data_IF_993637317602
#
_entry.id   IF_993637317602
#
_cell.length_a   1.000
_cell.length_b   1.000
_cell.length_c   1.000
_cell.angle_alpha   90.00
_cell.angle_beta   90.00
_cell.angle_gamma   90.00
#
_symmetry.space_group_name_H-M   'P 1'
#
loop_
_entity.id
_entity.type
_entity.pdbx_description
1 polymer ?
#
# COMPACT_ATOMS: atom_id res chain seq x y z
N UNK A 1 -10.23 -3.37 11.86
CA UNK A 1 -9.74 -2.66 11.45
C UNK A 1 -9.32 -2.73 10.03
N UNK A 2 -8.89 -1.75 9.06
CA UNK A 2 -8.69 -1.88 7.52
C UNK A 2 -6.63 -2.61 7.50
N UNK A 3 -6.59 -3.73 7.57
CA UNK A 3 -5.11 -4.22 7.15
C UNK A 3 -4.41 -4.62 5.82
N UNK A 4 -3.37 -4.29 5.34
CA UNK A 4 -2.68 -4.37 4.27
C UNK A 4 -2.89 -6.25 3.95
N UNK A 5 -3.34 -6.67 3.34
CA UNK A 5 -3.41 -7.80 3.04
C UNK A 5 -2.02 -8.83 2.45
N UNK A 6 -1.08 -7.96 1.69
CA UNK A 6 0.24 -8.26 1.42
C UNK A 6 1.21 -7.16 1.34
N UNK A 7 1.97 -7.23 1.20
CA UNK A 7 2.93 -6.30 0.87
C UNK A 7 3.56 -6.49 -0.59
N UNK A 8 4.08 -5.87 -1.33
CA UNK A 8 4.62 -6.18 -2.68
C UNK A 8 5.97 -4.96 -2.23
N UNK A 9 7.21 -5.60 -2.95
CA UNK A 9 8.14 -4.60 -3.16
C UNK A 9 8.34 -4.23 -4.63
N UNK A 10 9.08 -2.78 -4.66
CA UNK A 10 9.28 -2.16 -5.81
C UNK A 10 10.31 -3.02 -6.44
N UNK A 11 11.17 -3.40 -5.59
CA UNK A 11 12.59 -4.29 -6.49
C UNK A 11 13.61 -3.50 -6.62
N UNK A 12 14.31 -4.04 -7.81
CA UNK A 12 15.68 -3.82 -7.97
C UNK A 12 15.07 -3.02 -9.30
N UNK A 13 15.16 -1.51 -9.43
CA UNK A 13 15.18 -0.65 -10.49
C UNK A 13 15.64 -0.99 -11.82
N UNK A 14 14.76 -1.49 -12.96
CA UNK A 14 15.88 -2.33 -14.44
C UNK A 14 15.16 -0.62 -15.28
N UNK A 15 16.52 -1.13 -15.79
CA UNK A 15 16.16 0.50 -17.07
C UNK A 15 15.32 -0.43 -18.43
N UNK A 16 15.04 1.12 -19.11
CA UNK A 16 13.88 0.80 -20.24
C UNK A 16 14.63 -0.28 -21.16
N UNK A 17 15.86 -0.13 -21.17
CA UNK A 17 16.45 -0.55 -22.35
C UNK A 17 16.46 -1.93 -22.40
N UNK A 18 16.62 -2.80 -21.09
CA UNK A 18 16.62 -4.04 -20.47
C UNK A 18 15.12 -4.81 -20.33
N UNK A 19 13.81 -4.43 -20.52
CA UNK A 19 12.89 -4.47 -20.66
C UNK A 19 12.48 -5.54 -21.42
N UNK A 20 11.95 -6.94 -20.67
CA UNK A 20 11.66 -8.17 -21.49
C UNK A 20 9.94 -8.49 -20.92
N UNK A 21 9.17 -8.92 -22.15
CA UNK A 21 7.86 -9.32 -21.94
C UNK A 21 7.93 -10.61 -20.96
N UNK A 22 6.83 -10.59 -20.29
CA UNK A 22 6.65 -11.65 -19.18
C UNK A 22 7.63 -11.26 -17.88
N UNK A 23 8.39 -10.52 -17.96
CA UNK A 23 9.00 -9.81 -16.46
C UNK A 23 8.40 -9.23 -15.36
N UNK A 24 7.92 -9.18 -14.25
CA UNK A 24 7.77 -8.28 -13.53
C UNK A 24 8.85 -7.13 -13.31
N UNK A 25 8.50 -6.04 -13.04
CA UNK A 25 9.65 -5.17 -13.48
C UNK A 25 9.16 -3.78 -12.55
N UNK A 26 10.35 -3.56 -11.93
CA UNK A 26 10.32 -1.69 -11.23
C UNK A 26 11.16 -0.71 -11.96
N UNK A 27 10.39 -0.11 -12.62
CA UNK A 27 11.43 0.97 -13.21
C UNK A 27 10.86 2.79 -12.90
N UNK A 28 11.67 3.33 -12.80
CA UNK A 28 12.06 5.15 -12.63
C UNK A 28 11.94 5.55 -13.96
N UNK A 29 10.81 6.33 -14.08
CA UNK A 29 10.21 6.83 -15.17
C UNK A 29 10.11 8.58 -14.90
N UNK A 30 9.89 9.23 -16.23
CA UNK A 30 9.24 10.83 -16.44
C UNK A 30 8.03 10.42 -17.17
N UNK A 31 6.91 10.84 -16.74
CA UNK A 31 5.92 11.09 -17.34
C UNK A 31 5.56 11.78 -18.67
N UNK A 32 5.99 11.89 -19.93
CA UNK A 32 6.35 12.40 -21.53
C UNK A 32 4.94 12.64 -21.65
N UNK A 33 3.69 12.37 -21.37
CA UNK A 33 2.02 12.76 -21.75
C UNK A 33 1.64 11.68 -20.89
N UNK A 34 0.38 12.40 -20.93
CA UNK A 34 -0.91 11.70 -20.58
C UNK A 34 -2.87 11.71 -21.25
N UNK A 35 -3.02 10.84 -21.92
CA UNK A 35 -4.00 10.66 -22.81
C UNK A 35 -5.23 10.11 -22.14
N UNK A 36 -6.40 10.33 -22.16
CA UNK A 36 -7.60 9.42 -21.86
C UNK A 36 -8.17 9.06 -23.74
N UNK A 37 -8.39 8.21 -23.70
CA UNK A 37 -8.89 7.83 -25.10
C UNK A 37 -10.11 6.93 -24.82
N UNK A 38 -10.92 7.22 -25.81
CA UNK A 38 -12.43 6.08 -25.87
C UNK A 38 -11.83 4.66 -26.31
N UNK A 39 -12.61 3.50 -25.97
CA UNK A 39 -11.92 2.14 -26.31
C UNK A 39 -12.80 1.66 -27.45
N UNK A 40 -11.89 1.54 -28.37
CA UNK A 40 -12.48 0.81 -29.49
C UNK A 40 -13.83 0.13 -29.83
N UNK A 41 -14.08 -0.75 -29.04
CA UNK A 41 -14.99 -1.92 -28.80
C UNK A 41 -16.34 -1.15 -28.27
N UNK A 42 -16.17 0.62 -28.36
CA UNK A 42 -17.44 1.23 -27.20
C UNK A 42 -17.52 1.42 -26.10
N UNK A 43 -17.29 -0.18 -25.06
CA UNK A 43 -17.13 -0.06 -24.32
C UNK A 43 -16.19 0.53 -23.31
N UNK A 44 -15.91 1.72 -22.33
CA UNK A 44 -14.60 2.02 -21.43
C UNK A 44 -14.04 3.05 -21.78
N UNK A 45 -13.47 3.29 -21.21
CA UNK A 45 -11.87 4.17 -21.81
C UNK A 45 -10.70 3.84 -20.95
N UNK A 46 -9.39 4.15 -21.66
CA UNK A 46 -8.47 3.94 -21.22
C UNK A 46 -7.59 5.47 -20.72
N UNK A 47 -6.64 5.26 -20.01
CA UNK A 47 -5.53 6.34 -19.85
C UNK A 47 -4.07 5.96 -20.37
N UNK A 48 -3.56 6.70 -21.28
CA UNK A 48 -2.42 6.09 -22.00
C UNK A 48 -1.52 6.99 -21.79
N UNK A 49 -0.61 6.85 -21.17
CA UNK A 49 0.51 7.40 -20.59
C UNK A 49 2.11 6.77 -20.99
N UNK A 50 2.54 7.82 -21.63
CA UNK A 50 3.96 8.19 -22.52
C UNK A 50 4.98 8.08 -21.11
N UNK A 51 6.13 7.19 -20.82
CA UNK A 51 6.88 7.27 -19.74
C UNK A 51 8.67 7.42 -20.57
N UNK A 52 9.56 7.85 -20.07
CA UNK A 52 10.11 7.83 -20.97
C UNK A 52 11.67 7.74 -19.51
N UNK A 53 12.73 7.72 -20.00
CA UNK A 53 14.03 7.39 -19.26
C UNK A 53 14.89 8.46 -19.88
N UNK A 54 14.53 9.28 -20.72
CA UNK A 54 15.22 10.15 -21.43
C UNK A 54 16.03 10.03 -23.13
N UNK A 55 15.83 8.78 -23.40
CA UNK A 55 16.36 7.91 -24.06
C UNK A 55 15.44 6.87 -24.74
N UNK A 56 14.61 6.56 -24.02
CA UNK A 56 13.59 5.19 -24.47
C UNK A 56 11.84 5.91 -23.87
N UNK A 57 11.25 5.21 -24.91
CA UNK A 57 9.39 4.94 -24.01
C UNK A 57 8.82 4.30 -24.00
N UNK A 58 8.41 4.02 -23.17
CA UNK A 58 7.19 2.89 -22.97
C UNK A 58 6.07 3.38 -22.61
N UNK A 59 5.01 2.67 -22.52
CA UNK A 59 3.40 3.11 -22.74
C UNK A 59 3.37 2.37 -21.28
N UNK A 60 2.45 3.08 -20.76
CA UNK A 60 1.87 2.47 -19.04
C UNK A 60 0.02 2.93 -19.49
N UNK A 61 -0.89 1.67 -19.35
CA UNK A 61 -1.96 2.01 -20.11
C UNK A 61 -2.95 1.17 -18.78
N UNK A 62 -3.94 2.09 -18.41
CA UNK A 62 -5.10 1.86 -17.18
C UNK A 62 -6.10 2.00 -18.29
N UNK A 63 -7.12 0.94 -17.27
CA UNK A 63 -8.46 0.37 -18.36
C UNK A 63 -9.84 1.00 -17.42
N UNK A 64 -10.68 1.58 -17.77
CA UNK A 64 -11.66 1.79 -17.11
C UNK A 64 -13.29 1.88 -17.53
N UNK A 65 -14.32 1.30 -16.78
CA UNK A 65 -15.64 1.56 -17.48
C UNK A 65 -16.10 3.04 -17.71
N UNK A 66 -15.38 4.01 -17.24
CA UNK A 66 -15.93 5.83 -17.48
C UNK A 66 -14.61 6.57 -17.07
N UNK A 67 -14.30 7.61 -17.60
CA UNK A 67 -13.28 8.50 -17.15
C UNK A 67 -13.28 8.98 -16.16
N UNK A 68 -13.82 9.01 -15.15
CA UNK A 68 -14.49 9.34 -13.85
C UNK A 68 -13.24 8.69 -12.75
N UNK A 69 -13.10 7.53 -13.12
CA UNK A 69 -12.10 6.33 -12.60
C UNK A 69 -10.85 6.21 -12.55
N UNK A 70 -10.27 7.06 -14.01
CA UNK A 70 -9.03 7.67 -14.44
C UNK A 70 -9.05 8.81 -14.07
N UNK A 71 -9.43 10.00 -13.73
CA UNK A 71 -8.96 11.33 -13.35
C UNK A 71 -8.33 11.52 -12.42
N UNK A 72 -8.80 10.64 -11.25
CA UNK A 72 -7.72 11.13 -10.13
C UNK A 72 -6.15 10.92 -10.32
N UNK A 73 -5.87 9.17 -11.35
CA UNK A 73 -4.44 8.93 -12.02
C UNK A 73 -4.06 9.71 -13.25
N UNK A 74 -5.13 10.71 -14.36
CA UNK A 74 -4.23 11.41 -14.85
C UNK A 74 -3.57 12.84 -14.22
N UNK A 75 -4.49 13.29 -13.25
CA UNK A 75 -3.93 14.42 -12.73
C UNK A 75 -2.75 14.07 -11.70
N UNK A 76 -2.70 12.65 -10.63
CA UNK A 76 -1.36 12.63 -10.25
C UNK A 76 -0.38 12.26 -11.62
N UNK A 77 -0.34 11.75 -12.52
CA UNK A 77 0.84 11.50 -13.68
C UNK A 77 0.48 12.51 -14.54
N UNK A 78 1.16 13.60 -14.22
CA UNK A 78 1.50 15.06 -14.65
C UNK A 78 2.90 15.07 -15.55
N UNK A 79 2.98 15.40 -16.82
CA UNK A 79 3.83 15.71 -17.96
C UNK A 79 5.30 16.27 -16.44
N UNK A 80 6.00 15.62 -16.69
CA UNK A 80 7.53 16.26 -16.44
C UNK A 80 8.06 15.71 -15.26
N UNK A 81 6.95 15.50 -14.34
CA UNK A 81 7.27 14.55 -13.22
C UNK A 81 7.68 12.54 -13.07
N UNK A 82 8.59 12.71 -12.28
CA UNK A 82 9.05 11.14 -12.17
C UNK A 82 8.62 10.58 -11.16
N UNK A 83 8.29 9.26 -11.78
CA UNK A 83 7.75 7.99 -10.51
C UNK A 83 8.28 6.66 -10.84
N UNK A 84 8.19 5.71 -9.67
CA UNK A 84 8.72 4.73 -9.96
C UNK A 84 7.21 3.62 -10.63
N UNK A 85 7.38 2.99 -11.36
CA UNK A 85 6.08 2.04 -11.66
C UNK A 85 6.83 0.60 -11.78
N UNK A 86 5.84 -0.23 -11.05
CA UNK A 86 6.16 -1.56 -10.67
C UNK A 86 5.19 -2.22 -11.78
N UNK A 87 5.14 -3.36 -12.32
CA UNK A 87 4.20 -4.43 -13.32
C UNK A 87 4.49 -5.23 -13.98
N UNK A 88 3.74 -6.04 -14.61
CA UNK A 88 4.32 -6.80 -15.54
C UNK A 88 4.13 -6.50 -17.06
N UNK A 89 5.83 -6.86 -17.56
CA UNK A 89 5.63 -6.51 -18.80
C UNK A 89 5.12 -6.91 -19.85
N UNK A 90 3.93 -6.41 -20.77
CA UNK A 90 3.11 -6.88 -21.31
C UNK A 90 3.80 -6.38 -22.97
N UNK A 91 2.97 -6.66 -24.25
CA UNK A 91 3.50 -6.09 -25.21
C UNK A 91 1.97 -6.51 -26.15
N UNK A 92 1.45 -5.08 -26.95
CA UNK A 92 0.60 -4.70 -27.72
C UNK A 92 1.22 -4.34 -29.00
N UNK A 93 0.55 -5.14 -30.11
CA UNK A 93 1.28 -4.91 -31.54
C UNK A 93 2.52 -4.67 -31.42
N UNK A 94 3.46 -5.09 -30.70
CA UNK A 94 4.55 -5.55 -30.88
C UNK A 94 5.43 -4.39 -29.92
N UNK A 95 4.64 -3.60 -29.36
CA UNK A 95 5.47 -2.53 -28.52
C UNK A 95 5.49 -3.09 -27.22
N UNK A 96 6.23 -3.43 -26.27
CA UNK A 96 6.32 -3.38 -24.40
C UNK A 96 5.12 -2.35 -23.95
N UNK A 97 5.02 -2.26 -22.91
CA UNK A 97 4.17 -1.57 -21.95
C UNK A 97 3.62 -2.55 -21.00
N UNK A 98 3.39 -1.56 -19.75
CA UNK A 98 2.84 -2.02 -18.68
C UNK A 98 1.26 -1.81 -18.28
N UNK A 99 0.72 -2.55 -17.59
CA UNK A 99 -0.65 -2.87 -17.73
C UNK A 99 -1.52 -2.67 -16.28
N UNK A 100 -2.13 -1.38 -16.16
CA UNK A 100 -2.08 -0.88 -14.75
C UNK A 100 -1.08 -0.94 -13.93
N UNK A 101 0.20 -0.30 -14.23
CA UNK A 101 1.03 -0.58 -13.34
C UNK A 101 0.81 0.14 -11.60
N UNK A 102 1.40 -0.25 -10.60
CA UNK A 102 1.43 0.67 -9.28
C UNK A 102 2.57 1.59 -9.55
N UNK A 103 2.23 2.56 -9.08
CA UNK A 103 3.07 4.08 -9.41
C UNK A 103 2.89 4.10 -7.89
N UNK A 104 4.24 5.57 -7.69
CA UNK A 104 4.72 6.54 -6.78
C UNK A 104 5.40 7.71 -7.39
N UNK A 105 4.95 8.65 -6.38
CA UNK A 105 6.18 10.07 -7.29
C UNK A 105 7.09 9.76 -6.33
N UNK A 106 7.90 10.29 -6.96
CA UNK A 106 9.67 10.59 -6.46
C UNK A 106 9.89 11.82 -6.35
N UNK A 107 10.41 12.55 -5.39
CA UNK A 107 10.66 13.68 -5.31
C UNK A 107 12.22 13.13 -4.95
N UNK A 108 13.10 13.48 -5.98
CA UNK A 108 14.57 13.60 -6.10
C UNK A 108 15.82 13.12 -5.23
N UNK A 109 15.15 13.17 -3.93
CA UNK A 109 16.58 12.33 -2.99
C UNK A 109 16.40 11.18 -2.26
N UNK A 110 15.83 10.02 -2.68
CA UNK A 110 15.77 8.93 -1.79
C UNK A 110 14.99 7.44 -2.77
N UNK A 111 15.50 7.89 -4.02
CA UNK A 111 14.87 6.53 -5.15
C UNK A 111 15.19 5.47 -4.63
N UNK A 112 15.90 5.12 -4.12
CA UNK A 112 16.67 3.44 -3.80
C UNK A 112 15.85 3.35 -2.38
N UNK A 113 15.57 4.38 -1.37
CA UNK A 113 15.10 3.66 -0.31
C UNK A 113 13.59 4.02 -0.42
N UNK A 114 12.92 4.56 -1.18
CA UNK A 114 11.38 4.50 -1.94
C UNK A 114 11.17 2.91 -2.91
N UNK A 115 12.24 2.36 -3.41
CA UNK A 115 12.19 1.25 -4.20
C UNK A 115 12.44 0.16 -3.10
N UNK A 116 12.91 0.08 -1.89
CA UNK A 116 13.39 -0.66 -1.10
C UNK A 116 12.37 -0.93 -0.02
N UNK A 117 10.86 0.05 -0.17
CA UNK A 117 10.24 -0.57 1.04
C UNK A 117 9.04 -0.76 0.64
N UNK A 118 8.85 -1.74 1.39
CA UNK A 118 7.56 -2.54 1.22
C UNK A 118 6.18 -1.62 0.98
N UNK A 119 5.54 -1.82 0.08
CA UNK A 119 4.18 -1.52 -0.22
C UNK A 119 2.77 -2.48 -0.26
N UNK A 120 2.08 -1.52 1.28
CA UNK A 120 0.71 -1.72 1.82
C UNK A 120 0.03 -2.32 0.24
N UNK A 121 -0.81 -3.50 -0.22
CA UNK A 121 -1.57 -3.67 -0.66
C UNK A 121 -2.91 -4.34 -0.02
N UNK A 122 -3.78 -3.34 -0.13
CA UNK A 122 -4.84 -3.57 0.10
C UNK A 122 -6.00 -4.40 -0.24
N UNK A 123 -7.40 -5.38 0.34
CA UNK A 123 -8.23 -5.61 -0.70
C UNK A 123 -9.11 -4.71 -1.25
N UNK A 124 -8.63 -4.53 -2.82
CA UNK A 124 -9.63 -3.68 -3.63
C UNK A 124 -10.85 -4.23 -3.85
N UNK A 125 -12.27 -3.37 -4.07
CA UNK A 125 -13.42 -3.77 -4.62
C UNK A 125 -13.40 -3.23 -5.86
N UNK A 126 -14.16 -3.54 -6.44
CA UNK A 126 -14.89 -3.37 -7.96
C UNK A 126 -14.67 -1.37 -7.76
N UNK A 127 -15.38 -0.60 -6.83
CA UNK A 127 -15.11 0.75 -6.94
C UNK A 127 -13.97 1.21 -5.62
N UNK A 128 -13.11 0.89 -5.07
CA UNK A 128 -12.23 1.21 -4.56
C UNK A 128 -10.57 0.33 -4.59
N UNK A 129 -9.80 1.00 -4.98
CA UNK A 129 -8.46 0.55 -5.28
C UNK A 129 -7.32 0.77 -4.26
N UNK A 130 -6.72 -0.26 -4.41
CA UNK A 130 -5.44 -0.46 -3.34
C UNK A 130 -5.11 0.87 -2.75
N UNK A 131 -4.37 1.91 -4.15
CA UNK A 131 -3.60 2.84 -3.72
C UNK A 131 -4.48 3.77 -2.93
N UNK A 132 -6.06 4.03 -3.52
CA UNK A 132 -6.91 4.63 -3.28
C UNK A 132 -6.72 4.69 -1.31
N UNK A 133 -6.92 3.17 -1.11
CA UNK A 133 -7.05 2.80 0.29
C UNK A 133 -5.83 3.22 1.23
N UNK A 134 -4.79 3.07 0.68
CA UNK A 134 -3.45 3.37 1.27
C UNK A 134 -3.25 4.92 1.18
N UNK A 135 -3.44 5.95 0.27
CA UNK A 135 -3.67 7.18 0.36
C UNK A 135 -4.36 7.93 1.62
N UNK A 136 -5.71 7.22 1.65
CA UNK A 136 -6.69 7.50 3.00
C UNK A 136 -5.78 7.37 4.07
N UNK A 137 -5.61 6.06 4.40
CA UNK A 137 -4.75 5.71 5.54
C UNK A 137 -3.67 6.26 5.96
N UNK A 138 -2.69 6.73 4.82
CA UNK A 138 -1.56 7.66 4.73
C UNK A 138 -2.30 9.13 5.42
N UNK A 139 -3.05 9.43 4.59
CA UNK A 139 -3.51 10.78 5.22
C UNK A 139 -4.02 11.18 6.78
N UNK A 140 -4.74 9.86 7.56
CA UNK A 140 -4.82 9.90 8.30
C UNK A 140 -3.55 9.41 9.52
N UNK A 141 -2.92 8.76 8.95
CA UNK A 141 -1.85 8.38 10.20
C UNK A 141 -0.96 9.56 10.32
N UNK A 142 -0.45 10.81 9.36
CA UNK A 142 -0.21 11.68 9.20
C UNK A 142 -0.50 12.54 9.73
N UNK A 143 -1.84 12.60 10.72
CA UNK A 143 -2.50 13.58 11.99
C UNK A 143 -2.71 12.96 13.00
N UNK A 144 -2.01 11.67 13.25
CA UNK A 144 -2.52 10.74 14.23
C UNK A 144 -1.27 11.04 15.37
N UNK A 145 -1.69 11.26 16.34
CA UNK A 145 -1.31 11.63 17.58
C UNK A 145 -1.27 10.26 17.98
N UNK A 146 -0.39 10.43 19.60
CA UNK A 146 0.12 8.72 20.01
C UNK A 146 -0.98 8.77 21.34
N UNK A 147 -1.84 9.97 21.45
CA UNK A 147 -3.17 10.30 22.22
C UNK A 147 -4.56 9.66 21.81
N UNK A 148 -4.30 9.61 20.37
CA UNK A 148 -5.99 9.40 19.99
C UNK A 148 -6.26 8.49 19.71
N UNK A 149 -4.86 7.53 19.80
CA UNK A 149 -4.88 5.77 19.83
C UNK A 149 -4.25 5.21 21.21
N UNK A 150 -5.24 4.65 21.77
CA UNK A 150 -4.91 4.45 23.29
C UNK A 150 -4.05 3.26 23.13
N UNK A 151 -3.38 2.29 23.97
CA UNK A 151 -2.63 1.36 23.85
C UNK A 151 -3.50 0.68 24.77
N UNK A 152 -4.18 -0.78 24.14
CA UNK A 152 -4.77 -1.58 25.28
C UNK A 152 -4.11 -2.49 25.66
N UNK A 153 -2.45 -2.62 25.94
CA UNK A 153 -1.66 -3.21 26.70
C UNK A 153 -0.88 -2.10 27.69
N UNK A 154 -1.35 -2.61 28.99
CA UNK A 154 -0.43 -1.62 30.30
C UNK A 154 1.21 -1.85 29.38
N UNK A 155 1.95 -0.64 29.94
CA UNK A 155 3.24 -0.10 29.14
C UNK A 155 4.35 -1.09 29.74
N UNK A 156 3.75 -1.47 30.71
CA UNK A 156 4.84 -2.48 31.35
C UNK A 156 4.39 -4.04 31.07
N UNK A 157 4.19 -4.21 30.42
CA UNK A 157 3.33 -5.24 29.93
C UNK A 157 4.13 -5.79 28.90
N UNK A 158 3.69 -4.29 27.55
CA UNK A 158 4.18 -4.29 26.05
C UNK A 158 5.35 -4.08 26.57
N UNK A 159 6.38 -3.11 26.86
CA UNK A 159 7.31 -3.05 27.55
C UNK A 159 8.38 -4.45 27.64
N UNK A 160 8.22 -5.13 28.28
CA UNK A 160 8.65 -6.59 28.79
C UNK A 160 8.53 -7.27 27.67
N UNK A 161 7.59 -7.12 26.76
CA UNK A 161 7.31 -8.26 25.44
C UNK A 161 7.90 -7.48 24.26
N UNK A 162 8.60 -6.45 24.54
CA UNK A 162 9.62 -6.08 23.13
C UNK A 162 8.54 -5.49 22.38
N UNK A 163 7.60 -4.72 22.54
CA UNK A 163 6.74 -4.20 21.31
C UNK A 163 6.97 -2.83 21.53
N UNK A 164 7.01 -1.82 20.42
CA UNK A 164 6.30 -0.51 20.14
C UNK A 164 5.05 -0.20 20.85
N UNK A 165 4.69 0.80 20.76
CA UNK A 165 3.33 1.61 21.18
C UNK A 165 2.19 1.03 20.37
N UNK A 166 1.40 1.38 20.12
CA UNK A 166 0.19 0.59 20.04
C UNK A 166 -0.07 1.64 18.37
N UNK A 167 0.03 3.26 18.44
CA UNK A 167 0.12 4.25 17.55
C UNK A 167 1.55 3.45 15.80
N UNK A 168 2.58 3.26 17.25
CA UNK A 168 3.88 3.18 16.59
C UNK A 168 3.87 1.56 15.51
N UNK A 169 2.89 1.05 16.18
CA UNK A 169 2.75 -0.84 15.24
C UNK A 169 1.62 0.08 14.48
N UNK A 170 1.10 0.42 14.76
CA UNK A 170 -0.41 1.04 13.36
C UNK A 170 0.55 1.35 11.88
N UNK A 171 0.88 2.17 12.66
CA UNK A 171 2.40 3.56 11.80
C UNK A 171 3.10 2.10 10.79
N UNK A 172 4.23 1.64 11.21
CA UNK A 172 4.72 0.35 10.65
C UNK A 172 3.82 -0.68 10.39
N UNK A 173 2.50 -0.91 10.27
CA UNK A 173 1.84 -1.84 9.67
C UNK A 173 1.67 -1.12 8.51
N UNK A 174 1.40 0.20 8.39
CA UNK A 174 0.74 0.54 6.57
C UNK A 174 1.73 1.57 6.16
N UNK A 175 2.83 1.70 6.63
CA UNK A 175 4.01 2.55 6.41
C UNK A 175 5.11 2.22 6.55
N UNK A 176 5.64 0.66 6.59
CA UNK A 176 7.02 0.19 7.06
C UNK A 176 7.94 0.76 5.85
N UNK A 177 9.19 0.60 6.68
CA UNK A 177 10.43 0.76 5.91
C UNK A 177 11.11 -0.21 5.44
N UNK A 178 11.07 -1.57 6.35
CA UNK A 178 11.38 -2.45 6.28
C UNK A 178 10.19 -3.41 6.09
N UNK A 179 10.45 -4.75 5.66
CA UNK A 179 9.85 -6.18 5.95
C UNK A 179 9.90 -6.23 7.57
N UNK A 180 10.94 -6.42 8.22
CA UNK A 180 11.12 -5.95 10.24
C UNK A 180 9.73 -5.41 10.56
N UNK A 181 9.39 -4.26 10.07
CA UNK A 181 8.74 -3.53 10.38
C UNK A 181 7.15 -3.51 10.67
N UNK A 182 6.66 -4.02 9.77
CA UNK A 182 5.09 -4.70 9.61
C UNK A 182 5.05 -5.88 10.52
N UNK A 183 6.46 -6.88 10.07
CA UNK A 183 6.17 -8.33 10.69
C UNK A 183 5.94 -7.84 12.13
N UNK A 184 6.90 -7.22 13.00
CA UNK A 184 7.02 -6.98 14.48
C UNK A 184 5.78 -6.18 14.24
N UNK A 185 4.93 -5.18 13.77
CA UNK A 185 3.66 -4.70 14.18
C UNK A 185 2.34 -5.40 14.10
N UNK A 186 2.69 -6.39 13.09
CA UNK A 186 1.42 -7.48 12.94
C UNK A 186 1.50 -8.53 14.65
N UNK A 187 2.77 -8.68 14.63
CA UNK A 187 3.14 -9.75 15.95
C UNK A 187 2.81 -8.75 17.23
N UNK A 188 3.07 -7.36 17.20
CA UNK A 188 2.49 -6.40 18.52
C UNK A 188 0.70 -6.73 18.77
N UNK A 189 -0.04 -6.01 17.34
CA UNK A 189 -1.20 -5.91 17.23
C UNK A 189 -1.54 -7.46 17.57
N UNK A 190 -1.51 -8.49 17.00
CA UNK A 190 -1.74 -9.89 17.30
C UNK A 190 -1.52 -10.46 18.71
N UNK A 191 -1.18 -9.64 19.67
CA UNK A 191 -0.82 -9.57 20.80
C UNK A 191 -1.94 -8.89 21.83
N UNK A 192 -2.07 -7.65 21.58
CA UNK A 192 -2.63 -6.67 22.15
C UNK A 192 -4.12 -7.34 22.04
N UNK A 193 -4.53 -7.58 20.81
CA UNK A 193 -6.30 -8.52 20.71
C UNK A 193 -5.81 -9.90 21.33
N UNK A 194 -4.99 -10.51 21.10
CA UNK A 194 -5.33 -11.71 22.38
C UNK A 194 -4.91 -11.59 23.58
N UNK A 195 -4.19 -10.17 24.08
CA UNK A 195 -4.25 -9.72 25.56
C UNK A 195 -5.97 -9.33 25.76
N UNK A 196 -6.27 -8.35 25.61
CA UNK A 196 -8.29 -7.85 25.68
C UNK A 196 -9.20 -9.50 25.76
N UNK A 197 -8.97 -10.09 24.49
CA UNK A 197 -9.40 -11.60 25.02
C UNK A 197 -9.29 -12.07 26.30
N UNK A 198 -8.16 -12.38 26.42
CA UNK A 198 -7.65 -13.14 27.76
C UNK A 198 -7.99 -12.30 29.10
N UNK A 199 -7.64 -10.85 29.01
CA UNK A 199 -8.23 -10.19 30.15
C UNK A 199 -9.80 -10.01 30.25
N UNK A 200 -11.05 -10.16 29.16
CA UNK A 200 -12.11 -10.42 29.09
C UNK A 200 -12.40 -11.44 29.61
N UNK A 201 -11.56 -12.73 29.34
CA UNK A 201 -12.00 -13.77 29.64
C UNK A 201 -11.88 -14.37 31.16
N UNK A 202 -10.84 -13.34 31.73
CA UNK A 202 -10.29 -13.42 33.22
C UNK A 202 -11.33 -13.06 34.33
N UNK A 203 -11.73 -11.63 33.81
CA UNK A 203 -12.57 -10.71 34.02
C UNK A 203 -14.31 -11.63 34.39
N UNK A 204 -14.98 -12.05 33.38
CA UNK A 204 -15.77 -12.95 33.41
C UNK A 204 -15.79 -14.33 34.00
N UNK A 205 -14.50 -15.17 34.19
CA UNK A 205 -14.30 -16.39 35.07
C UNK A 205 -14.13 -15.84 36.55
N UNK A 206 -13.59 -14.25 36.94
CA UNK A 206 -13.85 -13.86 37.99
C UNK A 206 -15.35 -13.86 39.19
N UNK A 207 -16.22 -13.25 37.87
CA UNK A 207 -17.37 -12.75 37.89
C UNK A 207 -18.05 -13.83 38.05
N UNK A 208 -18.43 -14.95 37.80
CA UNK A 208 -19.01 -16.33 37.49
C UNK A 208 -18.49 -16.77 39.37
N UNK A 209 -17.39 -16.87 39.68
CA UNK A 209 -16.62 -17.13 40.79
C UNK A 209 -17.63 -16.57 42.50
N UNK A 210 -17.06 -15.45 42.30
CA UNK A 210 -17.68 -14.55 42.95
C UNK A 210 -19.53 -14.94 42.99
N UNK A 211 -20.12 -14.68 41.90
CA UNK A 211 -21.43 -15.15 41.99
C UNK A 211 -22.07 -16.94 42.90
N UNK A 212 -21.10 -17.52 42.40
CA UNK A 212 -21.20 -18.99 42.87
C UNK A 212 -20.81 -19.02 44.44
N UNK A 213 -19.86 -18.35 44.71
CA UNK A 213 -19.58 -18.12 46.45
C UNK A 213 -20.38 -17.51 47.44
N UNK A 214 -21.51 -16.16 46.83
CA UNK A 214 -22.78 -15.82 47.20
C UNK A 214 -24.17 -16.93 47.54
N UNK A 215 -23.88 -18.38 46.71
CA UNK A 215 -25.01 -18.78 46.25
C UNK A 215 -24.20 -19.89 47.45
N UNK A 216 -23.47 -20.03 48.14
CA UNK A 216 -22.73 -21.60 49.27
C UNK A 216 -23.24 -21.01 50.41
#
# INVERSE_FOLDING_TARGET
MVAPRRYYHWGRLTPLSSLREGEDVTILAEVAGAHLVANRSGSGVRLEVTLTDGVQFLSATFFAKNQYKLAPIERLLTPGQSFLFAGKVGAYRGKLQLTHPSFEGVDGEDIERIASRPIPIYPATGSLASWAIARAVGMVLDHLDDADVPDPVPADVRERAGFASHAECLRALHQPETDEDYQQARRALAFAEAFVLQVGLAAQRRGARAVAALAS
#
